data_IF_305174883262
#
_entry.id   IF_305174883262
#
_cell.length_a   1.000
_cell.length_b   1.000
_cell.length_c   1.000
_cell.angle_alpha   90.00
_cell.angle_beta   90.00
_cell.angle_gamma   90.00
#
_symmetry.space_group_name_H-M   'P 1'
#
loop_
_entity.id
_entity.type
_entity.pdbx_description
1 polymer ?
#
# COMPACT_ATOMS: atom_id res chain seq x y z
N UNK A 1 -16.70 23.82 7.59
CA UNK A 1 -15.51 22.55 7.66
C UNK A 1 -15.18 22.83 6.62
N UNK A 2 -13.83 23.07 6.38
CA UNK A 2 -12.93 23.13 4.99
C UNK A 2 -12.92 21.53 4.52
N UNK A 3 -13.50 21.37 3.57
CA UNK A 3 -13.46 20.42 2.53
C UNK A 3 -11.95 19.71 3.08
N UNK A 4 -11.81 18.26 3.48
CA UNK A 4 -10.12 18.06 3.61
C UNK A 4 -10.30 17.42 2.02
N UNK A 5 -9.43 17.35 1.33
CA UNK A 5 -9.00 16.86 -0.04
C UNK A 5 -8.95 15.40 0.65
N UNK A 6 -9.52 14.56 0.20
CA UNK A 6 -9.75 13.36 0.04
C UNK A 6 -8.33 12.56 -0.25
N UNK A 7 -7.39 12.15 0.72
CA UNK A 7 -6.27 11.69 0.07
C UNK A 7 -6.75 9.92 -0.58
N UNK A 8 -6.49 9.07 -1.19
CA UNK A 8 -6.53 8.48 -1.77
C UNK A 8 -4.95 7.66 -1.87
N UNK A 9 -4.90 6.74 -0.72
CA UNK A 9 -3.51 6.08 -0.49
C UNK A 9 -3.35 4.63 -0.99
N UNK A 10 -2.07 4.35 -1.64
CA UNK A 10 -1.92 2.71 -1.79
C UNK A 10 -0.38 2.34 -1.01
N UNK A 11 -0.57 1.85 -1.00
CA UNK A 11 0.81 0.90 -0.36
C UNK A 11 1.17 -0.36 -0.42
N UNK A 12 2.04 -0.56 -0.97
CA UNK A 12 2.88 -1.74 -1.41
C UNK A 12 3.75 -2.22 -0.51
N UNK A 13 3.82 -3.70 0.19
CA UNK A 13 5.30 -4.51 1.25
C UNK A 13 5.73 -5.11 0.02
N UNK A 14 6.55 -5.24 -0.05
CA UNK A 14 7.70 -6.02 -0.83
C UNK A 14 8.69 -7.22 -0.10
N UNK A 15 8.45 -8.28 -0.10
CA UNK A 15 9.21 -9.13 0.69
C UNK A 15 10.85 -8.83 0.79
N UNK A 16 11.31 -8.27 0.14
CA UNK A 16 13.13 -8.11 -0.42
C UNK A 16 13.26 -6.43 -0.48
N UNK A 17 14.69 -6.81 -0.05
CA UNK A 17 15.40 -5.80 -0.46
C UNK A 17 14.81 -5.42 -2.07
N UNK A 18 14.98 -3.95 -2.21
CA UNK A 18 14.53 -3.02 -3.69
C UNK A 18 16.12 -1.64 -4.05
N UNK A 19 16.68 -1.85 -3.36
CA UNK A 19 17.68 -1.15 -3.74
C UNK A 19 18.43 -1.65 -4.84
N UNK A 20 18.50 -2.90 -5.38
CA UNK A 20 19.09 -2.95 -6.45
C UNK A 20 18.68 -1.98 -8.00
N UNK A 21 19.27 -1.87 -9.15
CA UNK A 21 19.14 -0.91 -10.31
C UNK A 21 18.26 -1.59 -10.96
N UNK A 22 17.77 -3.10 -11.24
CA UNK A 22 17.18 -3.64 -11.74
C UNK A 22 15.33 -3.64 -11.29
N UNK A 23 15.42 -3.86 -9.84
CA UNK A 23 13.91 -3.85 -9.36
C UNK A 23 14.10 -2.08 -9.72
N UNK A 24 14.97 -1.29 -9.42
CA UNK A 24 14.88 0.04 -9.57
C UNK A 24 13.46 0.69 -11.19
N UNK A 25 14.93 -0.49 -12.03
CA UNK A 25 14.65 0.41 -13.45
C UNK A 25 12.55 -0.53 -13.84
N UNK A 26 12.41 -1.51 -13.16
CA UNK A 26 11.18 -2.46 -13.67
C UNK A 26 10.07 -1.24 -12.22
N UNK A 27 10.19 -0.60 -11.52
CA UNK A 27 9.23 0.32 -10.42
C UNK A 27 9.35 1.58 -11.77
N UNK A 28 9.99 1.91 -12.58
CA UNK A 28 10.17 3.25 -12.96
C UNK A 28 8.83 2.91 -14.37
N UNK A 29 9.45 2.05 -15.23
CA UNK A 29 7.93 0.74 -15.98
C UNK A 29 7.18 1.01 -15.80
N UNK A 30 6.98 0.50 -14.28
CA UNK A 30 5.42 0.03 -13.81
C UNK A 30 4.76 1.79 -14.04
N UNK A 31 5.54 2.22 -13.23
CA UNK A 31 5.16 4.20 -13.45
C UNK A 31 4.63 4.43 -14.77
N UNK A 32 5.56 4.62 -15.86
CA UNK A 32 5.03 4.35 -17.41
C UNK A 32 3.96 3.94 -17.95
N UNK A 33 3.91 2.22 -17.66
CA UNK A 33 3.05 1.45 -18.40
C UNK A 33 1.67 1.92 -18.02
N UNK A 34 1.57 1.52 -16.60
CA UNK A 34 0.47 1.84 -16.12
C UNK A 34 -0.10 3.24 -15.20
N UNK A 35 1.00 4.30 -15.32
CA UNK A 35 0.65 5.12 -14.56
C UNK A 35 1.19 6.75 -15.32
N UNK A 36 0.59 6.64 -16.99
CA UNK A 36 1.42 7.64 -17.75
C UNK A 36 0.66 8.85 -17.27
N UNK A 37 -0.88 8.89 -17.03
CA UNK A 37 -1.26 9.90 -16.59
C UNK A 37 -0.78 10.67 -15.20
N UNK A 38 -0.31 9.88 -14.49
CA UNK A 38 0.38 10.15 -12.71
C UNK A 38 1.86 9.85 -12.78
N UNK A 39 2.30 10.32 -13.96
CA UNK A 39 4.17 9.88 -13.61
C UNK A 39 4.75 11.40 -13.00
N UNK A 40 5.47 11.20 -12.06
CA UNK A 40 6.03 12.36 -11.39
C UNK A 40 6.68 13.28 -12.03
N UNK A 41 6.46 14.52 -11.67
CA UNK A 41 7.41 15.66 -12.46
C UNK A 41 8.91 15.76 -11.56
N UNK A 42 9.32 15.72 -10.11
CA UNK A 42 10.26 15.78 -9.35
C UNK A 42 10.83 14.04 -8.86
N UNK A 43 11.75 14.35 -8.41
CA UNK A 43 12.77 13.09 -7.75
C UNK A 43 13.36 13.49 -6.78
N UNK A 44 13.99 12.85 -6.16
CA UNK A 44 15.29 13.00 -4.69
C UNK A 44 15.28 11.77 -3.92
N UNK A 45 15.91 11.98 -3.21
CA UNK A 45 15.96 11.01 -1.81
C UNK A 45 15.87 12.07 -0.38
N UNK A 46 15.63 13.35 -0.46
CA UNK A 46 15.50 14.73 0.50
C UNK A 46 14.74 15.77 0.09
N UNK A 47 13.98 16.09 0.80
CA UNK A 47 13.12 17.18 0.19
C UNK A 47 14.65 19.01 0.48
N UNK A 48 14.37 19.51 -0.63
CA UNK A 48 13.25 20.14 -1.50
C UNK A 48 13.89 19.03 -2.63
N UNK A 49 12.70 18.60 -3.21
CA UNK A 49 12.98 17.24 -4.35
C UNK A 49 13.79 18.42 -5.43
N UNK A 50 15.39 17.98 -5.86
CA UNK A 50 15.78 18.90 -7.55
C UNK A 50 15.89 17.64 -8.18
N UNK A 51 15.82 16.91 -8.52
CA UNK A 51 15.60 15.60 -10.04
C UNK A 51 14.37 16.51 -10.70
N UNK A 52 14.48 16.23 -12.10
CA UNK A 52 13.31 16.11 -12.57
C UNK A 52 13.06 15.22 -13.37
N UNK A 53 12.14 14.50 -12.95
CA UNK A 53 11.38 13.11 -13.34
C UNK A 53 11.20 13.57 -14.83
N UNK A 54 12.30 12.13 -16.01
CA UNK A 54 12.10 12.44 -17.31
C UNK A 54 12.39 10.52 -17.58
N UNK A 55 10.66 9.69 -18.18
CA UNK A 55 10.91 8.66 -17.86
C UNK A 55 11.52 8.40 -19.03
N UNK A 56 12.15 9.08 -20.30
CA UNK A 56 13.14 8.84 -21.25
C UNK A 56 14.86 8.73 -20.71
N UNK A 57 14.79 9.32 -19.62
CA UNK A 57 16.46 9.05 -18.99
C UNK A 57 16.39 8.47 -17.84
N UNK A 58 15.83 7.49 -17.54
CA UNK A 58 15.90 6.23 -16.35
C UNK A 58 17.40 6.43 -15.71
N UNK A 59 18.53 6.23 -16.80
CA UNK A 59 19.68 5.82 -15.96
C UNK A 59 19.75 7.27 -15.03
N UNK A 60 19.69 8.37 -15.43
CA UNK A 60 19.72 9.49 -14.21
C UNK A 60 18.97 9.65 -13.31
N UNK A 61 17.88 9.05 -13.67
CA UNK A 61 16.97 8.76 -12.18
C UNK A 61 17.48 7.25 -11.39
N UNK A 62 18.32 6.38 -11.81
CA UNK A 62 18.80 5.08 -11.44
C UNK A 62 20.06 5.58 -10.81
N UNK A 63 20.42 6.83 -10.84
CA UNK A 63 22.19 7.64 -10.31
C UNK A 63 21.04 7.44 -8.92
N UNK A 64 20.01 7.71 -8.61
CA UNK A 64 19.10 8.56 -6.83
C UNK A 64 18.92 7.17 -6.72
N UNK A 65 18.85 6.16 -7.28
CA UNK A 65 18.22 5.15 -6.29
C UNK A 65 18.74 4.32 -4.94
N UNK A 66 18.25 5.08 -4.41
CA UNK A 66 18.45 4.83 -2.58
C UNK A 66 17.61 5.24 -1.42
N UNK A 67 17.10 4.91 -0.45
CA UNK A 67 16.30 5.00 0.45
C UNK A 67 16.23 6.21 1.06
N UNK A 68 15.24 6.89 1.37
CA UNK A 68 14.24 6.98 0.53
C UNK A 68 14.33 7.60 -1.34
N UNK A 69 13.92 7.13 -2.28
CA UNK A 69 13.05 6.80 -3.32
C UNK A 69 12.15 8.25 -3.11
N UNK A 70 12.16 9.28 -3.73
CA UNK A 70 10.84 10.40 -3.13
C UNK A 70 10.46 11.01 -4.67
N UNK A 71 9.78 10.70 -5.06
CA UNK A 71 9.08 11.37 -6.33
C UNK A 71 7.10 11.84 -6.46
N UNK A 72 7.09 13.22 -6.65
CA UNK A 72 6.12 14.11 -6.51
C UNK A 72 5.41 15.05 -7.80
N UNK A 73 4.53 15.64 -7.79
CA UNK A 73 3.71 16.25 -8.76
C UNK A 73 2.68 16.98 -8.24
N UNK A 74 2.44 18.01 -8.67
CA UNK A 74 1.27 18.94 -8.32
C UNK A 74 0.21 18.27 -9.07
N UNK A 75 0.11 18.51 -10.35
CA UNK A 75 -1.60 18.12 -10.58
C UNK A 75 -1.52 16.96 -11.90
N UNK A 76 -1.80 16.06 -12.13
CA UNK A 76 -3.40 15.40 -11.00
C UNK A 76 -1.96 15.65 -9.71
N UNK A 77 -2.02 15.38 -8.12
CA UNK A 77 -1.38 15.39 -6.98
C UNK A 77 -1.00 13.54 -7.17
N UNK A 78 0.09 13.65 -7.01
CA UNK A 78 1.19 12.94 -6.52
C UNK A 78 2.16 12.75 -5.41
N UNK A 79 2.24 12.01 -4.38
CA UNK A 79 3.33 12.18 -3.56
C UNK A 79 3.64 10.53 -3.61
N UNK A 80 4.68 10.26 -3.70
CA UNK A 80 5.32 9.06 -3.70
C UNK A 80 6.78 8.69 -3.18
N UNK A 81 6.79 7.34 -2.42
CA UNK A 81 7.90 6.82 -1.34
C UNK A 81 8.32 5.79 -1.47
N UNK A 82 9.18 5.61 -1.94
CA UNK A 82 9.98 4.31 -1.97
C UNK A 82 10.81 3.88 -1.04
N UNK A 83 10.92 2.62 0.03
CA UNK A 83 11.57 2.67 0.85
C UNK A 83 12.27 1.60 0.46
N UNK A 84 13.87 1.39 0.43
CA UNK A 84 14.35 0.34 -0.12
C UNK A 84 14.17 -0.99 0.70
N UNK A 85 13.96 -1.00 1.99
CA UNK A 85 13.74 -1.98 2.85
C UNK A 85 15.05 -2.19 3.76
N UNK A 86 15.35 -2.79 4.90
CA UNK A 86 16.68 -2.43 5.44
C UNK A 86 16.93 -4.28 5.66
N UNK A 87 17.96 -5.35 4.67
CA UNK A 87 18.57 -6.33 4.49
C UNK A 87 18.55 -7.20 6.24
N UNK A 88 19.58 -5.89 7.15
CA UNK A 88 19.64 -6.79 8.10
C UNK A 88 18.83 -6.63 9.13
N UNK A 89 17.10 -5.72 8.93
CA UNK A 89 17.07 -5.52 9.88
C UNK A 89 14.94 -6.64 9.35
N UNK A 90 15.42 -6.96 8.02
CA UNK A 90 14.48 -7.74 7.98
C UNK A 90 13.28 -7.07 7.42
N UNK A 91 13.74 -5.64 6.44
CA UNK A 91 12.48 -4.70 6.43
C UNK A 91 11.72 -5.45 5.24
N UNK A 92 10.33 -5.38 4.91
CA UNK A 92 10.36 -4.87 2.90
C UNK A 92 10.79 -3.81 2.84
N UNK A 93 10.94 -3.61 1.30
CA UNK A 93 11.13 -2.66 0.88
C UNK A 93 9.27 -2.20 0.52
N UNK A 94 9.16 -1.10 0.16
CA UNK A 94 7.81 -0.30 0.13
C UNK A 94 7.56 0.46 -0.51
N UNK A 95 6.66 0.83 -1.55
CA UNK A 95 6.29 1.59 -2.39
C UNK A 95 4.69 1.94 -2.18
N UNK A 96 4.86 3.12 -1.34
CA UNK A 96 3.58 4.22 -0.74
C UNK A 96 3.53 5.17 -2.03
N UNK A 97 2.39 5.31 -2.21
CA UNK A 97 1.39 6.51 -2.99
C UNK A 97 0.37 7.18 -2.52
N UNK A 98 0.60 8.46 -2.68
CA UNK A 98 -0.62 9.45 -2.21
C UNK A 98 -1.12 10.23 -3.45
N UNK A 99 -2.46 10.04 -3.61
CA UNK A 99 -3.08 11.02 -5.18
C UNK A 99 -4.42 11.50 -3.72
N UNK A 100 -5.43 12.23 -5.35
CA UNK A 100 -6.61 12.54 -4.49
C UNK A 100 -7.53 11.73 -5.20
N UNK A 101 -8.77 11.05 -4.80
CA UNK A 101 -9.58 10.99 -5.56
C UNK A 101 -10.78 12.08 -6.37
N UNK A 102 -10.78 11.26 -7.39
CA UNK A 102 -11.41 12.36 -8.67
C UNK A 102 -10.63 13.04 -9.61
N UNK A 103 -8.87 12.75 -9.30
CA UNK A 103 -7.82 13.61 -9.89
C UNK A 103 -6.93 12.35 -10.72
N UNK A 104 -7.72 10.87 -10.28
CA UNK A 104 -7.09 10.33 -11.14
C UNK A 104 -8.24 8.40 -11.22
N UNK A 105 -8.40 8.12 -12.13
CA UNK A 105 -9.13 6.53 -12.26
C UNK A 105 -8.75 5.87 -11.75
N UNK A 106 -9.91 5.38 -10.71
CA UNK A 106 -9.76 4.25 -9.80
C UNK A 106 -9.24 2.79 -10.32
N UNK A 107 -9.76 2.34 -11.43
CA UNK A 107 -9.65 1.33 -12.84
C UNK A 107 -7.97 1.47 -12.63
N UNK A 108 -7.87 2.86 -13.04
CA UNK A 108 -6.01 2.77 -13.41
C UNK A 108 -5.49 1.98 -12.53
N UNK A 109 -5.31 3.10 -11.22
CA UNK A 109 -5.25 2.14 -10.13
C UNK A 109 -5.16 1.01 -9.64
N UNK A 110 -6.59 0.64 -9.35
CA UNK A 110 -6.69 -0.63 -9.82
C UNK A 110 -5.60 -2.01 -10.31
N UNK A 111 -5.54 -1.61 -12.00
CA UNK A 111 -4.88 -2.28 -12.74
C UNK A 111 -3.30 -1.92 -12.19
N UNK A 112 -2.77 -0.72 -11.94
CA UNK A 112 -1.44 -0.86 -11.55
C UNK A 112 -1.13 -1.85 -10.13
N UNK A 113 -1.96 -1.80 -9.47
CA UNK A 113 -1.76 -2.53 -8.11
C UNK A 113 -1.88 -4.11 -8.04
N UNK A 114 -2.69 -4.31 -9.15
CA UNK A 114 -2.57 -5.56 -9.84
C UNK A 114 -1.70 -6.13 -10.62
N UNK A 115 -0.74 -5.54 -11.45
CA UNK A 115 0.14 -5.64 -12.41
C UNK A 115 1.55 -5.66 -11.69
N UNK A 116 1.73 -4.68 -10.93
CA UNK A 116 3.01 -4.32 -9.31
C UNK A 116 3.33 -5.18 -8.72
N UNK A 117 1.92 -5.77 -7.93
CA UNK A 117 1.89 -7.20 -6.98
C UNK A 117 1.93 -8.72 -8.10
N UNK A 118 2.09 -8.61 -8.94
CA UNK A 118 2.40 -9.40 -9.42
C UNK A 118 3.56 -9.53 -10.10
N UNK A 119 4.05 -8.43 -10.60
CA UNK A 119 5.64 -8.20 -10.73
C UNK A 119 6.95 -8.05 -9.62
N UNK A 120 6.43 -7.78 -8.40
CA UNK A 120 7.29 -7.61 -7.57
C UNK A 120 7.34 -8.59 -6.22
N UNK A 121 6.21 -9.10 -6.17
CA UNK A 121 5.51 -10.42 -5.66
C UNK A 121 5.46 -10.24 -4.34
N UNK A 122 4.65 -9.14 -4.41
CA UNK A 122 4.23 -8.24 -2.96
C UNK A 122 3.53 -9.33 -1.84
N UNK A 123 3.64 -9.17 -1.03
CA UNK A 123 3.35 -9.68 0.08
C UNK A 123 2.01 -9.04 0.89
N UNK A 124 1.81 -7.65 0.56
CA UNK A 124 0.58 -7.38 1.26
C UNK A 124 0.71 -5.58 0.51
N UNK A 125 -0.43 -5.81 -0.49
CA UNK A 125 -0.98 -4.39 -1.28
C UNK A 125 -2.35 -3.79 -0.51
N UNK A 126 -2.13 -2.19 -0.12
CA UNK A 126 -3.81 -1.89 0.24
C UNK A 126 -4.21 -0.38 -0.70
N UNK A 127 -5.22 -0.46 -0.96
CA UNK A 127 -6.16 0.81 -1.47
C UNK A 127 -6.77 1.50 -0.56
N UNK A 128 -7.11 2.84 0.08
CA UNK A 128 -7.38 3.35 1.35
C UNK A 128 -7.77 4.48 0.56
N UNK A 129 -8.99 4.99 0.95
CA UNK A 129 -9.38 6.75 1.10
C UNK A 129 -9.33 7.30 2.57
N UNK A 130 -8.65 8.25 2.64
CA UNK A 130 -8.03 8.81 3.67
C UNK A 130 -9.44 9.61 4.23
N UNK A 131 -10.89 8.78 4.98
CA UNK A 131 -11.63 9.85 5.37
C UNK A 131 -11.13 9.90 7.17
N UNK A 132 -11.95 10.96 7.19
CA UNK A 132 -12.02 11.74 8.63
C UNK A 132 -11.45 10.06 10.05
N UNK A 133 -13.06 9.38 9.82
CA UNK A 133 -12.66 7.65 10.43
C UNK A 133 -11.61 7.08 10.04
N UNK A 134 -10.95 7.02 8.81
CA UNK A 134 -9.63 6.61 8.73
C UNK A 134 -8.41 6.39 9.19
N UNK A 135 -8.58 8.14 9.01
CA UNK A 135 -7.65 8.63 9.79
C UNK A 135 -7.39 8.54 11.29
N UNK A 136 -8.47 8.88 12.18
CA UNK A 136 -8.72 8.46 13.37
C UNK A 136 -8.29 6.85 13.87
N UNK A 137 -9.23 5.96 13.12
CA UNK A 137 -8.31 4.42 12.87
C UNK A 137 -6.82 4.25 13.12
N UNK A 138 -6.75 5.20 11.73
CA UNK A 138 -4.91 4.82 11.55
C UNK A 138 -4.43 5.01 12.18
N UNK A 139 -4.27 6.24 13.32
CA UNK A 139 -4.08 6.34 14.10
C UNK A 139 -3.46 5.83 14.95
N UNK A 140 -4.74 4.90 15.49
CA UNK A 140 -4.44 4.35 16.75
C UNK A 140 -4.07 2.54 16.24
N UNK A 141 -3.89 2.28 15.11
CA UNK A 141 -3.31 0.95 14.53
C UNK A 141 -1.82 1.53 14.24
N UNK A 142 -1.18 2.76 14.05
CA UNK A 142 -0.07 3.33 13.84
C UNK A 142 0.23 3.60 12.18
N UNK A 143 -0.66 3.37 11.76
CA UNK A 143 -1.26 3.26 10.22
C UNK A 143 -1.00 4.76 9.67
N UNK A 144 -1.55 5.54 10.14
CA UNK A 144 -1.76 7.28 9.70
C UNK A 144 -0.32 8.33 10.40
N UNK A 145 0.32 8.69 10.18
CA UNK A 145 1.46 9.98 10.50
C UNK A 145 0.63 11.30 9.77
N UNK A 146 1.11 11.82 11.49
CA UNK A 146 0.56 13.74 10.81
C UNK A 146 1.69 14.58 10.13
N UNK A 147 1.53 14.66 8.37
CA UNK A 147 2.62 15.33 8.16
C UNK A 147 3.06 16.58 8.72
N UNK A 148 2.07 17.45 8.86
CA UNK A 148 2.32 18.75 9.78
C UNK A 148 1.92 18.98 10.52
N UNK A 149 2.47 20.06 11.58
CA UNK A 149 2.21 20.18 13.01
C UNK A 149 0.75 21.04 12.76
N UNK A 150 0.09 21.54 12.16
CA UNK A 150 -1.46 21.63 12.25
C UNK A 150 -2.27 20.35 12.27
N UNK A 151 -1.61 19.07 11.91
CA UNK A 151 -2.45 17.71 11.95
C UNK A 151 -3.55 17.84 10.64
N UNK A 152 -3.05 18.54 9.25
CA UNK A 152 -4.40 18.89 8.50
C UNK A 152 -4.29 17.77 7.31
N UNK A 153 -2.34 17.54 7.57
CA UNK A 153 -1.88 16.60 6.03
C UNK A 153 -1.51 15.14 6.97
N UNK A 154 -1.72 14.26 6.11
CA UNK A 154 -1.65 12.76 6.59
C UNK A 154 -0.88 12.13 5.60
N UNK A 155 -0.13 11.22 6.26
CA UNK A 155 0.58 10.01 5.24
C UNK A 155 0.24 8.50 5.28
N UNK A 156 -0.16 8.12 5.13
CA UNK A 156 -0.36 6.54 4.89
C UNK A 156 0.99 5.80 4.37
N UNK A 157 1.55 5.01 5.67
CA UNK A 157 1.71 3.45 5.39
C UNK A 157 1.84 2.99 6.46
N UNK A 158 2.20 1.25 6.02
CA UNK A 158 2.10 0.21 6.87
C UNK A 158 3.49 -0.32 7.02
N UNK A 159 4.08 -0.28 8.01
CA UNK A 159 5.27 -0.68 8.70
C UNK A 159 5.66 -2.40 8.17
N UNK A 160 6.48 -2.46 8.36
CA UNK A 160 7.42 -4.07 8.47
C UNK A 160 7.42 -4.41 9.75
N UNK A 161 7.58 -3.81 10.91
CA UNK A 161 7.64 -3.84 12.22
C UNK A 161 6.09 -4.73 12.53
N UNK A 162 4.99 -3.26 12.30
CA UNK A 162 4.11 -3.62 12.55
C UNK A 162 3.45 -4.89 12.38
N UNK A 163 3.54 -5.63 10.86
CA UNK A 163 3.45 -6.62 10.26
C UNK A 163 3.80 -8.19 11.23
N UNK A 164 4.94 -8.18 11.93
CA UNK A 164 5.50 -8.89 12.68
C UNK A 164 4.63 -8.89 14.18
N UNK A 165 3.40 -8.02 14.58
CA UNK A 165 3.20 -8.00 15.73
C UNK A 165 1.37 -7.96 14.75
N UNK A 166 1.09 -7.56 14.29
CA UNK A 166 -0.56 -7.70 13.73
C UNK A 166 -0.93 -7.57 12.24
N UNK A 167 -1.74 -7.34 11.47
CA UNK A 167 -2.61 -6.52 10.77
C UNK A 167 -2.86 -5.60 11.21
N UNK A 168 -2.69 -4.00 10.80
CA UNK A 168 -3.35 -3.08 11.18
C UNK A 168 -5.00 -3.02 11.53
N UNK A 169 -5.49 -2.87 9.90
CA UNK A 169 -6.92 -3.15 9.76
C UNK A 169 -6.98 -3.85 8.04
N UNK A 170 -8.12 -4.00 7.38
CA UNK A 170 -8.66 -4.55 5.62
C UNK A 170 -9.03 -3.04 5.17
N UNK A 171 -8.12 -2.95 4.33
CA UNK A 171 -8.78 -1.49 3.65
C UNK A 171 -9.37 -1.82 2.50
N UNK A 172 -9.70 -0.94 2.10
CA UNK A 172 -11.25 -1.07 1.36
C UNK A 172 -10.95 -2.09 -0.54
N UNK A 173 -9.47 -1.86 -0.54
CA UNK A 173 -8.91 -3.45 -1.50
C UNK A 173 -7.68 -3.67 -0.98
N UNK A 174 -7.65 -4.38 -0.79
CA UNK A 174 -6.04 -5.28 -0.28
C UNK A 174 -6.07 -6.36 -1.13
N UNK A 175 -4.35 -6.80 -1.39
CA UNK A 175 -3.65 -7.88 -2.02
C UNK A 175 -3.08 -8.60 -0.75
N UNK A 176 -3.21 -9.43 -0.83
CA UNK A 176 -2.74 -11.08 -0.15
C UNK A 176 -1.63 -11.91 -0.85
N UNK A 177 -0.75 -11.46 -0.92
CA UNK A 177 0.64 -12.92 -1.14
C UNK A 177 0.65 -13.86 -0.68
N UNK A 178 1.97 -14.59 -0.90
CA UNK A 178 1.70 -16.03 -0.05
C UNK A 178 2.06 -15.65 1.26
N UNK A 179 2.29 -14.96 2.32
CA UNK A 179 2.57 -14.96 3.83
C UNK A 179 0.86 -15.46 4.43
N UNK A 180 0.29 -13.97 3.63
CA UNK A 180 -1.37 -14.08 4.06
C UNK A 180 -2.33 -14.72 3.85
N UNK A 181 -1.72 -15.79 2.76
CA UNK A 181 -2.84 -16.67 2.01
C UNK A 181 -2.39 -18.25 2.78
N UNK A 182 -1.15 -18.03 3.30
CA UNK A 182 -0.49 -19.41 4.20
C UNK A 182 -1.78 -18.76 5.40
N UNK A 183 -1.42 -17.88 5.97
CA UNK A 183 -1.99 -17.11 7.04
C UNK A 183 -3.61 -17.77 7.58
N UNK A 184 -4.50 -17.29 6.26
CA UNK A 184 -6.04 -16.92 6.23
C UNK A 184 -6.39 -18.12 5.67
N UNK A 185 -5.37 -19.48 4.53
CA UNK A 185 -6.22 -20.10 3.71
C UNK A 185 -6.98 -19.80 2.50
N UNK A 186 -6.21 -20.10 1.67
CA UNK A 186 -7.09 -20.02 0.41
C UNK A 186 -7.99 -20.28 -0.29
N UNK A 187 -8.66 -21.06 0.45
CA UNK A 187 -10.31 -21.52 -0.18
C UNK A 187 -11.24 -20.58 0.82
N UNK A 188 -10.69 -20.18 2.12
CA UNK A 188 -11.04 -18.98 3.20
C UNK A 188 -11.14 -17.43 2.73
N UNK A 189 -10.38 -16.89 2.10
CA UNK A 189 -9.77 -15.65 1.31
C UNK A 189 -11.14 -15.56 -0.07
N UNK A 190 -10.70 -17.09 -0.91
CA UNK A 190 -12.13 -17.21 -1.64
C UNK A 190 -13.54 -16.89 -1.54
N UNK A 191 -13.44 -17.95 -0.45
CA UNK A 191 -15.07 -17.45 0.24
C UNK A 191 -15.54 -16.63 0.84
N UNK A 192 -14.90 -15.58 1.16
CA UNK A 192 -14.70 -14.17 1.85
C UNK A 192 -16.18 -13.04 1.75
N UNK A 193 -17.09 -13.07 2.77
CA UNK A 193 -18.31 -12.06 2.50
C UNK A 193 -17.91 -11.25 2.27
N UNK A 194 -17.35 -10.71 0.99
CA UNK A 194 -17.12 -9.38 0.35
C UNK A 194 -17.47 -8.94 -1.14
N UNK A 195 -17.48 -7.70 -1.28
CA UNK A 195 -18.18 -7.68 -2.80
C UNK A 195 -17.61 -8.37 -4.07
N UNK A 196 -16.45 -8.49 -3.82
CA UNK A 196 -15.40 -9.35 -4.87
C UNK A 196 -14.31 -9.60 -4.13
N UNK A 197 -13.93 -10.93 -4.09
CA UNK A 197 -12.63 -11.67 -4.28
C UNK A 197 -11.99 -11.85 -5.85
N UNK A 198 -10.97 -12.13 -6.39
CA UNK A 198 -9.98 -12.42 -7.42
C UNK A 198 -8.59 -12.99 -7.17
N UNK A 199 -8.19 -14.15 -7.56
CA UNK A 199 -7.38 -15.06 -7.70
C UNK A 199 -6.18 -14.21 -8.54
N UNK A 200 -5.31 -13.64 -8.32
CA UNK A 200 -4.27 -13.32 -9.44
C UNK A 200 -3.46 -14.27 -10.05
N UNK A 201 -3.06 -14.23 -11.45
CA UNK A 201 -2.27 -15.48 -12.33
C UNK A 201 -1.09 -15.43 -11.36
N UNK A 202 -0.83 -14.66 -10.32
CA UNK A 202 0.38 -15.04 -9.62
C UNK A 202 0.08 -15.79 -7.94
N UNK A 203 -1.02 -16.11 -7.89
CA UNK A 203 -1.57 -16.94 -6.88
C UNK A 203 -1.63 -16.05 -5.87
N UNK A 204 -1.63 -14.33 -6.25
CA UNK A 204 -2.05 -13.40 -4.89
C UNK A 204 -3.64 -13.19 -5.16
N UNK A 205 -4.29 -12.84 -3.54
CA UNK A 205 -5.56 -13.02 -3.60
C UNK A 205 -6.07 -11.60 -3.09
N UNK A 206 -6.38 -10.47 -4.37
CA UNK A 206 -7.30 -9.60 -4.02
C UNK A 206 -8.85 -9.26 -3.44
N UNK A 207 -8.81 -9.12 -3.07
CA UNK A 207 -10.10 -8.33 -1.96
C UNK A 207 -10.69 -7.53 -1.75
N UNK A 208 -11.49 -7.27 -2.62
CA UNK A 208 -12.17 -5.77 -2.03
C UNK A 208 -13.77 -5.85 -1.34
N UNK A 209 -14.15 -4.96 -0.39
CA UNK A 209 -14.52 -5.04 0.51
C UNK A 209 -16.48 -4.47 0.05
N UNK A 210 -16.34 -3.38 -0.93
CA UNK A 210 -17.55 -2.82 -1.24
C UNK A 210 -17.29 -1.93 -2.73
N UNK A 211 -18.44 -2.37 -3.29
CA UNK A 211 -18.38 -1.83 -4.86
C UNK A 211 -17.75 -0.27 -5.04
N UNK A 212 -18.09 0.33 -4.30
CA UNK A 212 -17.69 1.96 -4.47
C UNK A 212 -16.58 2.20 -3.43
N UNK A 213 -15.53 2.67 -3.56
CA UNK A 213 -14.76 3.70 -2.41
C UNK A 213 -15.44 4.34 -1.70
N UNK A 214 -16.02 5.16 -2.40
CA UNK A 214 -16.74 6.16 -1.82
C UNK A 214 -17.85 5.80 -0.05
N UNK A 215 -18.41 4.66 -0.38
CA UNK A 215 -18.93 3.90 0.89
C UNK A 215 -18.19 4.18 1.89
N UNK A 216 -16.85 4.50 1.97
CA UNK A 216 -15.85 4.81 2.99
C UNK A 216 -16.16 6.44 3.64
N UNK A 217 -16.83 6.65 3.17
CA UNK A 217 -17.84 8.31 3.35
C UNK A 217 -18.97 8.66 3.42
N UNK A 218 -19.50 7.98 2.32
CA UNK A 218 -21.30 8.28 2.02
C UNK A 218 -22.19 7.44 2.80
N UNK A 219 -21.09 5.95 3.15
CA UNK A 219 -21.88 5.26 3.63
C UNK A 219 -21.15 4.15 4.95
N UNK A 220 -20.67 5.00 6.19
CA UNK A 220 -19.28 4.39 6.48
C UNK A 220 -19.58 3.02 7.76
N UNK A 221 -20.82 3.65 7.80
CA UNK A 221 -21.78 1.87 8.70
C UNK A 221 -21.76 0.53 7.82
N UNK A 222 -22.01 0.96 6.56
CA UNK A 222 -21.97 -0.34 6.26
C UNK A 222 -20.56 -0.79 5.38
N UNK A 223 -19.64 0.01 5.58
CA UNK A 223 -18.51 -0.25 4.96
C UNK A 223 -17.48 -0.71 6.38
N UNK A 224 -17.47 -0.31 7.35
CA UNK A 224 -17.32 -0.88 8.59
C UNK A 224 -17.58 -2.51 9.19
N UNK A 225 -19.28 -2.20 8.70
CA UNK A 225 -19.86 -3.65 8.82
C UNK A 225 -19.17 -4.99 7.76
N UNK A 226 -18.93 -4.53 6.46
CA UNK A 226 -18.74 -5.77 6.05
C UNK A 226 -16.94 -5.79 6.66
N UNK A 227 -16.28 -4.45 6.51
CA UNK A 227 -14.83 -4.87 7.09
C UNK A 227 -14.80 -5.81 8.55
N UNK A 228 -15.68 -5.53 9.32
CA UNK A 228 -15.93 -6.59 10.48
C UNK A 228 -16.49 -8.10 9.92
N UNK A 229 -16.84 -8.10 8.77
CA UNK A 229 -17.22 -9.72 8.64
C UNK A 229 -16.45 -10.26 8.15
N UNK A 230 -15.71 -9.43 7.17
CA UNK A 230 -14.49 -10.13 6.51
C UNK A 230 -13.19 -10.70 7.93
N UNK A 231 -13.19 -9.91 8.93
CA UNK A 231 -12.59 -9.86 9.72
C UNK A 231 -12.92 -11.03 10.74
N UNK A 232 -14.11 -11.37 11.10
CA UNK A 232 -14.64 -12.86 11.58
C UNK A 232 -14.47 -13.70 10.85
N UNK A 233 -14.87 -13.28 9.44
CA UNK A 233 -14.48 -14.75 8.40
C UNK A 233 -13.08 -15.22 8.43
N UNK A 234 -12.04 -14.50 8.22
CA UNK A 234 -10.58 -14.88 8.16
C UNK A 234 -9.80 -15.07 9.86
N UNK A 235 -10.20 -14.62 10.48
CA UNK A 235 -10.10 -14.74 12.13
C UNK A 235 -9.75 -13.40 12.76
N UNK A 236 -10.32 -12.78 13.21
CA UNK A 236 -10.12 -11.42 14.45
C UNK A 236 -8.76 -11.30 14.60
N UNK A 237 -8.28 -12.44 15.64
CA UNK A 237 -6.89 -12.20 15.89
C UNK A 237 -5.44 -12.09 15.31
N UNK A 238 -5.70 -11.75 13.66
CA UNK A 238 -4.89 -11.24 12.80
C UNK A 238 -4.55 -9.82 12.65
N UNK A 239 -6.20 -9.30 13.24
CA UNK A 239 -6.06 -7.77 13.19
C UNK A 239 -5.74 -6.61 14.53
N UNK A 240 -4.99 -6.03 14.25
CA UNK A 240 -4.82 -4.94 15.71
C UNK A 240 -6.49 -4.17 16.85
N UNK A 241 -6.84 -4.57 17.58
CA UNK A 241 -7.57 -4.30 18.14
C UNK A 241 -6.86 -3.78 20.00
N UNK A 242 -7.85 -2.49 20.36
CA UNK A 242 -6.95 -2.25 21.60
C UNK A 242 -8.05 -3.20 22.33
N UNK A 243 -8.73 -3.78 22.26
CA UNK A 243 -9.11 -4.66 23.92
C UNK A 243 -8.61 -6.19 23.37
N UNK A 244 -7.90 -6.81 22.34
CA UNK A 244 -7.54 -7.83 22.22
C UNK A 244 -6.79 -8.20 23.43
N UNK A 245 -6.48 -8.44 24.14
CA UNK A 245 -5.75 -9.93 25.27
C UNK A 245 -5.34 -10.82 24.84
N UNK A 246 -4.23 -11.05 23.64
CA UNK A 246 -3.83 -12.46 23.65
C UNK A 246 -2.56 -11.86 22.35
N UNK A 247 -2.09 -13.15 21.99
CA UNK A 247 -0.89 -13.21 21.08
C UNK A 247 -1.91 -12.65 19.62
N UNK A 248 -1.52 -12.19 18.35
CA UNK A 248 -1.75 -12.20 17.22
C UNK A 248 -1.54 -13.24 16.44
N UNK A 249 -2.41 -13.73 15.86
CA UNK A 249 -1.87 -14.85 14.48
C UNK A 249 -1.04 -13.87 13.16
N UNK A 250 0.03 -13.77 12.99
CA UNK A 250 0.94 -13.09 12.16
C UNK A 250 1.75 -13.93 10.85
N UNK A 251 1.89 -13.36 9.90
CA UNK A 251 2.42 -14.54 8.91
C UNK A 251 3.75 -14.75 9.23
N UNK A 252 4.16 -16.42 8.64
CA UNK A 252 5.82 -16.34 8.24
C UNK A 252 6.25 -15.59 6.92
N UNK A 253 7.02 -15.15 7.49
CA UNK A 253 7.73 -14.04 6.25
C UNK A 253 9.19 -15.03 6.00
N UNK A 254 8.76 -15.49 4.74
CA UNK A 254 9.74 -16.01 4.11
C UNK A 254 10.54 -14.68 3.20
N UNK A 255 11.58 -14.00 3.77
CA UNK A 255 12.26 -13.22 3.27
C UNK A 255 13.32 -13.70 2.38
N UNK A 256 13.35 -13.39 1.37
CA UNK A 256 14.21 -14.19 0.10
C UNK A 256 15.37 -12.75 0.46
N UNK A 257 17.03 -13.80 1.08
CA UNK A 257 18.02 -13.26 0.48
C UNK A 257 18.05 -12.52 -1.32
N UNK A 258 17.97 -11.26 -1.35
CA UNK A 258 18.69 -10.69 -2.50
C UNK A 258 19.46 -11.67 -3.30
N UNK A 259 19.10 -11.91 -4.58
CA UNK A 259 20.26 -12.95 -5.00
C UNK A 259 22.06 -12.55 -5.55
N UNK A 260 22.37 -12.97 -4.48
CA UNK A 260 24.28 -12.48 -5.23
C UNK A 260 24.63 -11.52 -4.56
N UNK A 261 25.49 -11.63 -3.60
CA UNK A 261 26.64 -10.61 -2.80
C UNK A 261 27.86 -11.28 -3.50
#
# INVERSE_FOLDING_TARGET
MAKMNQGLAVSLLIPRSIDDLATGEKILDLWESKLPNLLPERYGNWEPLRGVFDINDKARMLESWKSPFIASRRKPYLDSMISMGLMKLEFHGSWDVTTKIGEVDLEEIKEFVEVASSELDVDHCSINLLSEQEVQSGRQSGTILVANSRATDFGFMIASHRLNQSLPDVYWLTIYGPPYIELFGRDHLLAAPVYRVTELRTGHIMVQLTEDINDMIVNPGHFAFVRSRFKEHVGQDAFYSVDHTGPYRVPTFNRRQAPGV
#
